data_IF_919847735230
#
_entry.id   IF_919847735230
#
_cell.length_a   1.000
_cell.length_b   1.000
_cell.length_c   1.000
_cell.angle_alpha   90.00
_cell.angle_beta   90.00
_cell.angle_gamma   90.00
#
_symmetry.space_group_name_H-M   'P 1'
#
loop_
_entity.id
_entity.type
_entity.pdbx_description
1 polymer ?
#
# COMPACT_ATOMS: atom_id res chain seq x y z
N UNK A 1 15.08 -12.71 0.43
CA UNK A 1 14.30 -11.38 0.28
C UNK A 1 13.64 -11.37 -0.89
N UNK A 2 12.82 -10.35 -1.09
CA UNK A 2 12.15 -9.79 -2.46
C UNK A 2 12.20 -10.75 -3.62
N UNK A 3 11.56 -10.95 -4.50
CA UNK A 3 11.74 -11.43 -5.86
C UNK A 3 11.50 -10.55 -6.85
N UNK A 4 11.97 -10.54 -8.06
CA UNK A 4 11.93 -9.57 -9.05
C UNK A 4 10.51 -8.90 -9.22
N UNK A 5 9.38 -10.04 -9.45
CA UNK A 5 7.95 -9.05 -9.73
C UNK A 5 7.50 -8.44 -8.61
N UNK A 6 8.14 -9.03 -7.24
CA UNK A 6 7.35 -8.17 -6.10
C UNK A 6 8.34 -6.34 -6.10
N UNK A 7 9.69 -6.53 -6.38
CA UNK A 7 10.21 -5.16 -6.59
C UNK A 7 9.77 -4.60 -7.71
N UNK A 8 9.58 -4.85 -8.43
CA UNK A 8 8.33 -4.58 -9.64
C UNK A 8 7.02 -3.40 -9.56
N UNK A 9 6.74 -4.50 -8.55
CA UNK A 9 5.39 -3.70 -8.21
C UNK A 9 5.44 -2.94 -6.86
N UNK A 10 6.17 -3.14 -5.63
CA UNK A 10 6.49 -2.44 -4.73
C UNK A 10 7.83 -1.22 -4.59
N UNK A 11 8.65 -1.06 -5.31
CA UNK A 11 9.35 -0.07 -5.71
C UNK A 11 8.57 1.35 -6.26
N UNK A 12 8.15 1.36 -7.48
CA UNK A 12 7.20 2.32 -7.70
C UNK A 12 6.14 3.00 -6.92
N UNK A 13 5.57 1.65 -6.31
CA UNK A 13 4.44 2.39 -5.18
C UNK A 13 5.29 2.97 -4.23
N UNK A 14 6.39 2.20 -3.23
CA UNK A 14 6.96 3.44 -2.46
C UNK A 14 7.44 4.77 -2.76
N UNK A 15 8.04 5.15 -4.57
CA UNK A 15 8.01 6.10 -4.50
C UNK A 15 6.51 7.20 -4.74
N UNK A 16 5.73 6.68 -5.44
CA UNK A 16 4.52 7.61 -5.22
C UNK A 16 3.90 7.45 -4.08
N UNK A 17 4.21 7.09 -3.17
CA UNK A 17 4.14 6.91 -1.55
C UNK A 17 4.73 8.48 -1.32
N UNK A 18 5.80 8.73 -1.68
CA UNK A 18 6.72 9.96 -1.49
C UNK A 18 8.05 9.55 -1.21
N UNK A 19 8.47 8.24 -1.41
CA UNK A 19 9.92 7.82 -1.16
C UNK A 19 10.92 8.32 -1.95
N UNK A 20 11.75 9.14 -1.28
CA UNK A 20 12.85 9.78 -2.17
C UNK A 20 13.97 8.55 -2.55
N UNK A 21 14.69 9.06 -3.71
CA UNK A 21 15.62 8.20 -4.07
C UNK A 21 16.38 7.62 -3.08
N UNK A 22 16.93 8.31 -2.45
CA UNK A 22 17.97 8.17 -1.51
C UNK A 22 17.40 7.19 -0.20
N UNK A 23 16.05 7.67 0.06
CA UNK A 23 15.14 6.73 1.04
C UNK A 23 15.43 5.32 0.64
N UNK A 24 14.91 4.84 -0.84
CA UNK A 24 14.65 4.21 -1.29
C UNK A 24 16.22 2.93 -1.72
N UNK A 25 17.33 3.85 -1.94
CA UNK A 25 18.68 3.01 -1.61
C UNK A 25 19.13 2.62 -0.36
N UNK A 26 18.67 3.32 0.79
CA UNK A 26 19.16 2.89 2.35
C UNK A 26 17.69 1.67 2.65
N UNK A 27 16.73 1.98 2.27
CA UNK A 27 15.57 0.99 2.61
C UNK A 27 16.00 -0.40 1.60
N UNK A 28 15.91 -0.48 0.54
CA UNK A 28 15.87 -1.57 -0.28
C UNK A 28 17.51 -2.06 -0.02
N UNK A 29 18.56 -1.56 0.10
CA UNK A 29 19.51 -2.17 0.73
C UNK A 29 19.61 -2.51 2.25
N UNK A 30 19.50 -2.13 3.22
CA UNK A 30 18.73 -2.65 4.36
C UNK A 30 18.19 -3.71 4.50
N UNK A 31 16.72 -4.12 3.68
CA UNK A 31 16.30 -4.73 3.38
C UNK A 31 16.44 -5.92 2.42
N UNK A 32 16.95 -5.96 1.85
CA UNK A 32 17.69 -6.89 0.83
C UNK A 32 19.02 -7.56 1.32
N UNK A 33 19.85 -7.03 2.07
CA UNK A 33 21.15 -7.20 2.57
C UNK A 33 20.74 -8.10 4.12
N UNK A 34 19.56 -8.38 4.54
CA UNK A 34 18.93 -9.24 5.69
C UNK A 34 19.01 -11.14 5.12
N UNK A 35 18.66 -11.01 3.69
CA UNK A 35 19.26 -12.20 3.04
C UNK A 35 20.83 -12.30 3.06
N UNK A 36 20.96 -13.43 3.14
CA UNK A 36 22.26 -13.80 3.51
C UNK A 36 23.60 -13.89 2.20
N UNK A 37 22.35 -14.38 0.91
CA UNK A 37 23.27 -14.55 0.02
C UNK A 37 23.13 -12.66 -0.82
N UNK A 38 23.03 -11.87 -0.15
CA UNK A 38 22.95 -10.46 -1.24
C UNK A 38 24.09 -9.60 0.25
N UNK A 39 25.02 -9.56 0.07
CA UNK A 39 26.14 -8.37 0.60
C UNK A 39 25.95 -7.19 0.09
N UNK A 40 26.48 -6.30 0.57
CA UNK A 40 26.69 -4.91 0.35
C UNK A 40 26.92 -4.82 -1.08
N UNK A 41 28.23 -5.29 -1.60
CA UNK A 41 28.68 -5.31 -3.09
C UNK A 41 27.80 -5.80 -3.78
N UNK A 42 27.01 -6.91 -3.55
CA UNK A 42 25.99 -7.49 -4.62
C UNK A 42 25.06 -6.67 -4.48
N UNK A 43 24.21 -5.56 -3.64
CA UNK A 43 23.20 -5.24 -3.50
C UNK A 43 24.10 -3.69 -4.68
N UNK A 44 25.32 -3.22 -4.49
CA UNK A 44 25.57 -2.53 -5.39
C UNK A 44 25.48 -2.52 -6.67
N UNK A 45 25.81 -3.80 -7.31
CA UNK A 45 26.20 -4.64 -8.25
C UNK A 45 24.89 -4.47 -8.86
N UNK A 46 24.25 -5.46 -8.48
CA UNK A 46 22.77 -5.64 -9.02
C UNK A 46 21.73 -5.41 -9.07
N UNK A 47 21.64 -4.27 -8.29
CA UNK A 47 20.03 -3.58 -7.28
C UNK A 47 19.88 -1.95 -7.90
N UNK A 48 21.18 -1.57 -8.13
CA UNK A 48 21.72 0.05 -7.82
C UNK A 48 20.88 0.81 -9.12
N UNK A 49 20.91 0.13 -10.19
CA UNK A 49 20.65 0.63 -12.00
C UNK A 49 19.10 0.37 -11.39
N UNK A 50 18.49 -0.71 -11.03
CA UNK A 50 16.94 -0.94 -10.53
C UNK A 50 16.39 -0.09 -9.99
N UNK A 51 17.01 0.90 -8.75
CA UNK A 51 16.54 2.14 -8.12
C UNK A 51 16.14 3.00 -8.85
N UNK A 52 17.88 3.29 -9.53
CA UNK A 52 17.63 4.62 -10.84
C UNK A 52 16.90 4.78 -12.18
N UNK A 53 16.81 3.58 -12.44
CA UNK A 53 15.92 3.74 -13.39
C UNK A 53 14.16 3.76 -12.64
N UNK A 54 13.60 3.00 -11.73
CA UNK A 54 12.46 3.36 -11.37
C UNK A 54 12.15 5.25 -11.09
N UNK A 55 13.39 5.93 -10.30
CA UNK A 55 13.10 7.26 -10.13
C UNK A 55 13.76 8.09 -11.49
N UNK A 56 13.87 7.73 -12.81
CA UNK A 56 14.36 8.16 -14.04
C UNK A 56 15.47 8.81 -14.45
N UNK A 57 16.51 8.23 -13.55
CA UNK A 57 18.24 8.55 -13.36
C UNK A 57 18.34 7.70 -14.56
N UNK A 58 18.20 6.87 -15.01
CA UNK A 58 18.73 6.09 -16.36
C UNK A 58 17.53 5.26 -17.26
N UNK A 59 17.66 5.06 -18.30
CA UNK A 59 17.15 5.09 -19.45
C UNK A 59 16.80 6.31 -19.92
N UNK A 60 15.34 5.79 -20.39
CA UNK A 60 14.83 7.18 -21.16
C UNK A 60 13.93 8.36 -20.09
N UNK A 61 15.02 8.12 -18.81
CA UNK A 61 14.75 9.19 -18.01
C UNK A 61 12.42 9.65 -17.50
N UNK A 62 11.90 8.76 -17.81
CA UNK A 62 10.62 8.70 -17.63
C UNK A 62 10.56 8.66 -15.64
N UNK A 63 10.92 7.49 -15.39
CA UNK A 63 10.93 6.52 -14.13
C UNK A 63 9.88 5.35 -14.61
N UNK A 64 9.95 4.36 -13.46
CA UNK A 64 8.97 3.27 -13.42
C UNK A 64 7.25 4.27 -12.99
N UNK A 65 6.09 4.13 -13.16
CA UNK A 65 4.95 4.40 -12.61
C UNK A 65 4.49 3.13 -12.09
N UNK A 66 3.62 3.65 -10.79
CA UNK A 66 3.13 2.10 -10.03
C UNK A 66 2.09 1.63 -10.55
N UNK A 67 1.51 0.19 -10.69
CA UNK A 67 0.87 -0.85 -11.33
C UNK A 67 -0.62 -0.40 -10.89
N UNK A 68 -1.49 0.07 -11.57
CA UNK A 68 -3.21 0.27 -11.50
C UNK A 68 -3.69 -1.30 -10.78
N UNK A 69 -4.75 -1.55 -10.07
CA UNK A 69 -5.46 -2.68 -9.87
C UNK A 69 -5.50 -3.84 -10.98
N UNK A 70 -5.98 -3.06 -12.24
CA UNK A 70 -6.16 -4.25 -13.02
C UNK A 70 -4.91 -4.67 -13.74
N UNK A 71 -3.96 -4.26 -13.63
CA UNK A 71 -2.48 -4.58 -13.98
C UNK A 71 -2.15 -5.89 -13.24
N UNK A 72 -2.33 -5.62 -11.89
CA UNK A 72 -2.27 -6.15 -10.15
C UNK A 72 -3.24 -7.69 -10.47
N UNK A 73 -4.26 -7.59 -10.44
CA UNK A 73 -4.79 -9.07 -10.59
C UNK A 73 -4.81 -9.45 -12.11
N UNK A 74 -4.50 -9.13 -12.96
CA UNK A 74 -4.14 -10.10 -14.20
C UNK A 74 -2.57 -10.24 -14.03
N UNK A 75 -1.64 -10.18 -13.03
CA UNK A 75 -0.60 -10.77 -12.96
C UNK A 75 -0.32 -12.05 -12.43
N UNK A 76 0.69 -12.99 -12.96
CA UNK A 76 0.12 -14.73 -12.93
C UNK A 76 0.73 -14.56 -11.16
N UNK A 77 0.09 -16.22 -10.72
CA UNK A 77 -0.25 -16.59 -9.23
C UNK A 77 1.15 -16.67 -8.94
N UNK A 78 1.00 -16.44 -7.70
CA UNK A 78 2.79 -16.83 -6.79
C UNK A 78 2.99 -18.24 -7.44
N UNK A 79 4.15 -18.16 -8.10
CA UNK A 79 4.81 -19.87 -8.13
C UNK A 79 6.35 -19.52 -7.25
N UNK A 80 6.02 -20.88 -6.07
CA UNK A 80 7.56 -21.04 -5.70
C UNK A 80 8.06 -19.23 -4.78
N UNK A 81 7.52 -19.01 -3.94
CA UNK A 81 8.18 -17.84 -2.80
C UNK A 81 8.15 -16.40 -3.60
N UNK A 82 6.80 -16.45 -4.30
CA UNK A 82 6.87 -15.08 -4.98
C UNK A 82 6.25 -14.47 -3.97
N UNK A 83 6.21 -13.32 -4.09
CA UNK A 83 4.89 -12.37 -3.18
C UNK A 83 4.70 -11.08 -4.26
N UNK A 84 3.43 -11.35 -4.76
CA UNK A 84 3.07 -9.68 -5.79
C UNK A 84 1.35 -10.12 -6.27
N UNK A 85 0.65 -8.88 -6.93
CA UNK A 85 -0.31 -9.60 -7.61
C UNK A 85 -1.18 -8.41 -6.58
N UNK A 86 -2.26 -8.99 -6.32
CA UNK A 86 -3.62 -8.73 -5.60
C UNK A 86 -4.17 -10.03 -4.63
N UNK A 87 -4.33 -9.36 -3.31
CA UNK A 87 -4.46 -10.59 -2.15
C UNK A 87 -6.10 -11.08 -2.69
N UNK A 88 -6.96 -10.29 -3.08
CA UNK A 88 -8.26 -10.71 -3.16
C UNK A 88 -8.58 -11.75 -4.16
N UNK A 89 -7.51 -11.40 -5.24
CA UNK A 89 -7.15 -12.86 -6.37
C UNK A 89 -6.41 -13.64 -6.02
N UNK A 90 -5.44 -13.93 -5.69
CA UNK A 90 -4.30 -15.01 -5.04
C UNK A 90 -4.35 -16.21 -4.28
N UNK A 91 -5.24 -15.03 -3.27
CA UNK A 91 -5.35 -16.29 -1.80
C UNK A 91 -6.65 -17.28 -1.89
N UNK A 92 -6.76 -17.94 -1.62
CA UNK A 92 -8.21 -18.91 -1.56
C UNK A 92 -9.18 -18.39 -0.64
N UNK A 93 -10.29 -18.12 -0.32
CA UNK A 93 -11.79 -17.59 0.48
C UNK A 93 -10.98 -18.51 2.13
N UNK A 94 -10.43 -19.59 2.29
CA UNK A 94 -9.98 -20.04 3.26
C UNK A 94 -8.77 -18.64 4.20
N UNK A 95 -8.12 -19.24 3.17
CA UNK A 95 -6.37 -17.90 3.08
C UNK A 95 -6.64 -16.45 3.51
N UNK A 96 -7.50 -15.78 2.47
CA UNK A 96 -8.35 -14.82 2.79
C UNK A 96 -8.96 -14.40 4.26
N UNK A 97 -9.70 -15.34 4.71
CA UNK A 97 -10.35 -15.51 6.23
C UNK A 97 -9.36 -15.04 7.12
N UNK A 98 -8.46 -16.21 6.89
CA UNK A 98 -7.37 -16.09 8.27
C UNK A 98 -6.53 -14.98 8.29
N UNK A 99 -6.75 -14.21 6.89
CA UNK A 99 -5.49 -13.20 6.89
C UNK A 99 -6.61 -11.80 7.36
N UNK A 100 -7.52 -11.47 6.79
CA UNK A 100 -9.24 -10.87 7.43
C UNK A 100 -8.64 -10.75 8.54
N UNK A 101 -8.98 -12.19 9.56
CA UNK A 101 -8.97 -12.46 11.16
C UNK A 101 -7.83 -11.86 11.83
N UNK A 102 -6.42 -11.87 10.91
CA UNK A 102 -5.26 -11.35 11.35
C UNK A 102 -5.60 -9.70 11.61
N UNK A 103 -6.02 -8.97 10.36
CA UNK A 103 -5.93 -7.53 10.48
C UNK A 103 -7.29 -7.03 10.72
N UNK A 104 -8.00 -7.92 11.92
CA UNK A 104 -9.10 -7.35 12.89
C UNK A 104 -10.18 -7.04 11.94
N UNK A 105 -10.41 -7.57 10.82
CA UNK A 105 -11.82 -7.13 9.91
C UNK A 105 -12.61 -7.94 10.69
N UNK A 106 -13.64 -7.61 10.91
CA UNK A 106 -14.93 -8.39 11.49
C UNK A 106 -15.41 -9.16 10.38
N UNK A 107 -16.20 -10.32 11.25
CA UNK A 107 -16.63 -11.58 10.19
C UNK A 107 -17.69 -10.77 8.64
N UNK A 108 -18.60 -9.77 9.64
CA UNK A 108 -19.64 -9.32 8.29
C UNK A 108 -18.98 -8.85 7.47
N UNK A 109 -17.82 -7.70 7.14
CA UNK A 109 -17.04 -7.47 6.16
C UNK A 109 -16.16 -8.10 5.36
N UNK A 110 -15.71 -9.24 5.89
CA UNK A 110 -15.01 -10.42 5.84
C UNK A 110 -16.07 -11.17 4.71
N UNK A 111 -17.71 -11.32 4.90
CA UNK A 111 -18.76 -11.82 4.73
C UNK A 111 -18.85 -11.36 3.11
N UNK A 112 -19.09 -10.35 3.20
CA UNK A 112 -19.63 -9.05 1.95
C UNK A 112 -18.42 -9.14 0.87
N UNK A 113 -16.89 -9.41 1.54
CA UNK A 113 -16.14 -9.36 1.03
C UNK A 113 -16.01 -11.08 -0.18
N UNK A 114 -16.27 -11.52 0.70
CA UNK A 114 -16.52 -13.22 0.13
C UNK A 114 -17.29 -13.25 -0.92
N UNK A 115 -18.77 -12.59 -0.94
CA UNK A 115 -19.66 -12.49 -1.80
C UNK A 115 -19.07 -11.67 -3.09
N UNK A 116 -18.96 -10.59 -2.73
CA UNK A 116 -18.12 -10.14 -4.07
C UNK A 116 -17.12 -10.85 -4.84
N UNK A 117 -16.26 -11.59 -4.22
CA UNK A 117 -15.26 -12.48 -4.79
C UNK A 117 -16.11 -13.99 -5.64
N UNK A 118 -16.83 -14.14 -5.00
CA UNK A 118 -17.57 -15.21 -5.56
C UNK A 118 -18.25 -15.05 -7.00
N UNK A 119 -19.21 -13.80 -6.18
CA UNK A 119 -20.16 -13.58 -7.22
C UNK A 119 -20.26 -12.75 -8.61
N UNK A 120 -18.59 -12.58 -8.82
CA UNK A 120 -18.19 -11.98 -10.05
C UNK A 120 -16.54 -11.55 -10.43
N UNK A 121 -16.22 -11.81 -9.61
CA UNK A 121 -14.57 -11.64 -9.20
C UNK A 121 -14.19 -9.81 -8.79
N UNK A 122 -15.23 -9.32 -8.11
CA UNK A 122 -15.07 -8.22 -7.76
C UNK A 122 -14.13 -7.59 -6.80
N UNK A 123 -12.76 -8.12 -7.74
CA UNK A 123 -11.69 -8.06 -6.48
C UNK A 123 -10.86 -6.53 -6.31
N UNK A 124 -11.78 -5.79 -6.69
CA UNK A 124 -11.71 -4.24 -6.22
C UNK A 124 -12.43 -3.78 -5.31
N UNK A 125 -13.85 -4.11 -5.51
CA UNK A 125 -15.10 -3.80 -4.41
C UNK A 125 -14.88 -4.58 -3.43
N UNK A 126 -13.92 -5.69 -3.37
CA UNK A 126 -13.78 -6.27 -2.25
C UNK A 126 -12.70 -5.47 -1.01
N UNK A 127 -11.87 -5.05 -2.08
CA UNK A 127 -10.67 -3.89 -1.87
C UNK A 127 -11.02 -2.68 -0.92
N UNK A 128 -12.30 -2.23 -1.45
CA UNK A 128 -13.28 -1.20 -1.36
C UNK A 128 -13.99 -1.29 -0.05
N UNK A 129 -14.37 -2.88 0.42
CA UNK A 129 -15.18 -3.42 1.53
C UNK A 129 -14.23 -2.96 2.63
N UNK A 130 -12.47 -3.62 2.59
CA UNK A 130 -11.53 -4.29 3.60
C UNK A 130 -11.37 -2.63 3.55
N UNK A 131 -11.14 -1.68 2.64
CA UNK A 131 -11.10 -0.07 3.38
C UNK A 131 -11.86 0.23 4.40
N UNK A 132 -13.41 -0.05 4.21
CA UNK A 132 -14.70 0.30 4.72
C UNK A 132 -14.13 0.25 5.97
N UNK A 133 -13.78 -1.25 6.22
CA UNK A 133 -13.97 -1.65 7.45
C UNK A 133 -12.44 -1.61 8.63
N UNK A 134 -11.34 -1.45 8.01
CA UNK A 134 -10.11 -0.39 8.75
C UNK A 134 -10.66 1.04 8.62
N UNK A 135 -11.55 1.60 8.04
CA UNK A 135 -11.67 3.19 8.36
C UNK A 135 -12.93 3.40 8.69
N UNK A 136 -13.74 3.04 9.39
CA UNK A 136 -15.35 3.26 10.12
C UNK A 136 -15.60 4.68 9.72
N UNK A 137 -16.61 4.84 8.77
CA UNK A 137 -16.93 6.25 8.67
C UNK A 137 -16.44 7.01 7.24
N UNK A 138 -15.73 5.89 6.84
CA UNK A 138 -15.33 6.12 5.60
C UNK A 138 -16.32 5.24 4.17
N UNK A 139 -16.57 6.17 3.56
CA UNK A 139 -17.40 5.91 2.29
C UNK A 139 -16.47 4.69 0.96
N UNK A 140 -15.64 4.80 1.00
CA UNK A 140 -14.59 4.47 0.09
C UNK A 140 -14.04 4.97 -1.52
N UNK A 141 -14.81 6.07 -1.31
CA UNK A 141 -14.91 6.73 -2.60
C UNK A 141 -13.21 7.51 -3.12
N UNK A 142 -12.98 6.87 -4.62
CA UNK A 142 -11.55 6.94 -5.12
C UNK A 142 -10.80 5.98 -4.68
N UNK A 143 -10.99 5.16 -3.71
CA UNK A 143 -10.49 3.72 -3.80
C UNK A 143 -10.46 2.83 -4.68
N UNK A 144 -10.18 1.61 -5.35
CA UNK A 144 -9.81 0.80 -5.86
C UNK A 144 -9.19 0.48 -7.33
N UNK A 145 -8.71 1.60 -8.06
CA UNK A 145 -8.21 1.93 -8.83
C UNK A 145 -6.62 1.65 -9.24
N UNK A 146 -6.21 2.27 -7.95
CA UNK A 146 -4.44 1.72 -7.72
C UNK A 146 -4.57 1.85 -6.62
N UNK A 147 -3.31 1.02 -5.86
CA UNK A 147 -2.91 1.15 -4.72
C UNK A 147 -2.86 2.49 -4.19
N UNK A 148 -2.02 3.43 -5.04
CA UNK A 148 -1.43 4.61 -4.47
C UNK A 148 -3.09 5.33 -3.99
N UNK A 149 -4.11 5.38 -4.83
CA UNK A 149 -5.22 6.04 -4.14
C UNK A 149 -5.43 5.44 -3.05
N UNK A 150 -5.45 4.17 -2.62
CA UNK A 150 -6.14 3.28 -1.22
C UNK A 150 -5.11 4.36 -0.36
N UNK A 151 -3.53 4.18 -0.45
CA UNK A 151 -2.98 4.65 0.18
C UNK A 151 -3.38 6.68 0.75
N UNK A 152 -3.33 7.24 -0.64
CA UNK A 152 -4.02 8.44 -0.23
C UNK A 152 -5.11 8.87 0.70
N UNK A 153 -6.00 8.07 0.18
CA UNK A 153 -7.58 8.24 1.27
C UNK A 153 -7.21 7.57 2.06
N UNK A 154 -6.30 6.58 2.50
CA UNK A 154 -6.20 6.15 4.36
C UNK A 154 -5.64 7.02 4.87
N UNK A 155 -4.41 7.79 4.67
CA UNK A 155 -3.99 8.96 4.48
C UNK A 155 -4.88 9.88 5.36
N UNK A 156 -5.73 10.31 4.53
CA UNK A 156 -6.72 11.48 4.19
C UNK A 156 -7.43 10.91 6.04
N UNK A 157 -8.18 9.93 5.91
CA UNK A 157 -8.75 9.43 7.09
C UNK A 157 -8.47 9.63 8.33
N UNK A 158 -7.12 9.27 8.02
CA UNK A 158 -5.98 9.53 9.30
C UNK A 158 -5.79 10.86 10.41
N UNK A 159 -5.45 11.45 9.10
CA UNK A 159 -5.56 13.31 9.28
C UNK A 159 -6.75 13.28 9.73
N UNK A 160 -7.91 13.18 9.24
CA UNK A 160 -9.16 13.95 9.69
C UNK A 160 -9.38 12.96 10.99
N UNK A 161 -8.96 11.98 11.80
CA UNK A 161 -9.04 11.86 13.00
C UNK A 161 -8.56 12.18 13.52
N UNK A 162 -6.75 12.30 13.22
CA UNK A 162 -6.10 13.62 14.58
C UNK A 162 -6.30 14.79 14.00
N UNK A 163 -6.90 15.72 13.48
CA UNK A 163 -7.85 16.69 13.55
C UNK A 163 -8.85 17.03 14.70
N UNK A 164 -9.85 15.94 14.47
CA UNK A 164 -11.16 15.63 15.21
C UNK A 164 -10.44 15.47 16.62
N UNK A 165 -9.63 14.75 17.04
CA UNK A 165 -8.72 14.58 18.25
C UNK A 165 -8.30 15.29 19.00
N UNK A 166 -7.84 16.73 18.07
CA UNK A 166 -7.38 17.29 18.75
C UNK A 166 -8.17 18.67 19.99
N UNK A 167 -7.64 18.83 20.79
CA UNK A 167 -8.02 19.68 21.82
C UNK A 167 -8.55 20.76 21.07
N UNK A 168 -9.89 21.56 21.00
CA UNK A 168 -9.73 22.54 20.82
C UNK A 168 -9.43 23.93 21.58
N UNK A 169 -8.23 24.43 20.88
CA UNK A 169 -7.71 25.87 21.30
C UNK A 169 -9.09 26.69 22.07
N UNK A 170 -9.02 26.36 23.28
CA UNK A 170 -9.99 27.62 24.17
C UNK A 170 -9.76 29.33 24.32
N UNK A 171 -10.15 29.88 23.03
CA UNK A 171 -9.60 31.23 23.01
C UNK A 171 -10.55 31.70 23.88
N UNK A 172 -10.07 32.06 25.46
CA UNK A 172 -10.54 32.95 26.26
C UNK A 172 -9.64 33.96 25.99
N UNK A 173 -10.29 35.29 25.04
CA UNK A 173 -9.99 36.38 25.08
C UNK A 173 -10.84 37.28 26.20
N UNK A 174 -9.56 37.46 27.34
CA UNK A 174 -10.88 37.85 28.14
C UNK A 174 -10.56 39.62 28.21
N UNK A 175 -12.20 40.29 28.39
CA UNK A 175 -12.40 41.20 28.09
C UNK A 175 -11.66 42.31 29.11
N UNK A 176 -11.04 43.20 28.72
CA UNK A 176 -10.71 44.28 29.96
C UNK A 176 -11.93 44.91 30.67
N UNK A 177 -12.25 45.09 31.73
CA UNK A 177 -13.00 45.49 32.55
C UNK A 177 -12.35 47.36 32.73
N UNK A 178 -13.32 48.94 32.58
CA UNK A 178 -13.09 49.56 32.60
C UNK A 178 -12.94 49.99 33.81
N UNK A 179 -11.79 50.89 34.53
CA UNK A 179 -12.18 51.78 35.90
C UNK A 179 -11.49 53.11 35.49
#
# INVERSE_FOLDING_TARGET
>A
HLKHSGRLQLRPFLKDCGFTIDDSFRWWKQELCKDAEIDAASFEKNYTYDVEHAYGKKGHLQGQNAFGCPKLIAMPGESGGQVHGCVFKQLDIPQLRQQMHRWKVSDDSMMEMEKLINNGKHYQLACIEYFKAQHPGADGEGVGNTPGDYFKESCRCHIKKDIANSPAKSSNAGSPSPA
#
